data_IF_717776911021
#
_entry.id   IF_717776911021
#
_cell.length_a   1.000
_cell.length_b   1.000
_cell.length_c   1.000
_cell.angle_alpha   90.00
_cell.angle_beta   90.00
_cell.angle_gamma   90.00
#
_symmetry.space_group_name_H-M   'P 1'
#
loop_
_entity.id
_entity.type
_entity.pdbx_description
1 polymer ?
#
# COMPACT_ATOMS: atom_id res chain seq x y z
N UNK A 1 -6.38 85.75 44.83
CA UNK A 1 -5.71 84.79 45.64
C UNK A 1 -5.57 84.30 44.15
N UNK A 2 -4.36 83.13 45.05
CA UNK A 2 -3.03 83.23 43.65
C UNK A 2 -3.59 80.77 43.75
N UNK A 3 -3.53 80.95 42.13
CA UNK A 3 -3.41 79.80 41.26
C UNK A 3 -3.25 78.61 41.21
N UNK A 4 -3.25 77.61 41.02
CA UNK A 4 -2.69 76.99 39.40
C UNK A 4 -3.83 75.50 39.18
N UNK A 5 -3.73 75.26 37.62
CA UNK A 5 -3.14 73.71 37.69
C UNK A 5 -2.67 73.36 35.60
N UNK A 6 -1.79 73.30 35.75
CA UNK A 6 -1.37 72.36 33.98
C UNK A 6 -0.84 70.85 34.62
N UNK A 7 -0.04 70.15 33.75
CA UNK A 7 -0.37 69.59 32.65
C UNK A 7 -0.38 67.75 32.40
N UNK A 8 -0.56 67.44 31.14
CA UNK A 8 0.13 66.27 30.55
C UNK A 8 -0.43 64.87 30.72
N UNK A 9 -0.38 64.03 29.22
CA UNK A 9 0.32 63.24 28.48
C UNK A 9 -1.04 61.79 28.35
N UNK A 10 -1.21 61.47 26.96
CA UNK A 10 -1.24 60.15 26.67
C UNK A 10 -2.37 59.39 26.45
N UNK A 11 -2.54 58.28 25.19
CA UNK A 11 -1.78 57.87 24.13
C UNK A 11 -2.11 57.65 22.74
N UNK A 12 -1.54 57.33 21.44
CA UNK A 12 -2.00 57.06 20.47
C UNK A 12 -2.97 56.01 20.44
N UNK A 13 -4.05 55.71 19.40
CA UNK A 13 -4.15 54.33 19.29
C UNK A 13 -4.89 54.95 17.83
N UNK A 14 -4.40 53.73 16.75
CA UNK A 14 -4.78 53.74 15.62
C UNK A 14 -6.03 53.27 14.94
N UNK A 15 -6.87 53.78 14.08
CA UNK A 15 -8.47 53.65 13.56
C UNK A 15 -7.93 53.96 11.97
N UNK A 16 -8.04 53.31 11.11
CA UNK A 16 -7.98 53.42 9.72
C UNK A 16 -9.79 52.94 9.34
N UNK A 17 -10.35 53.62 8.26
CA UNK A 17 -10.96 53.33 7.24
C UNK A 17 -11.49 53.86 6.65
N UNK A 18 -10.95 53.86 5.21
CA UNK A 18 -11.07 54.16 3.74
C UNK A 18 -11.92 53.48 2.89
N UNK A 19 -13.43 53.28 2.85
CA UNK A 19 -14.01 52.59 2.17
C UNK A 19 -14.48 53.85 1.35
N UNK A 20 -14.23 53.60 -0.30
CA UNK A 20 -14.81 54.01 -1.86
C UNK A 20 -15.48 55.32 -1.55
N UNK A 21 -15.16 55.96 -2.69
CA UNK A 21 -15.97 55.65 -4.37
C UNK A 21 -16.01 57.16 -4.71
N UNK A 22 -16.18 56.82 -6.16
CA UNK A 22 -16.18 57.95 -7.31
C UNK A 22 -16.02 59.14 -7.62
N UNK A 23 -15.59 59.49 -8.80
CA UNK A 23 -16.18 59.36 -10.52
C UNK A 23 -14.93 60.28 -11.11
N UNK A 24 -14.72 59.58 -12.12
CA UNK A 24 -14.95 60.01 -13.55
C UNK A 24 -14.32 61.42 -14.58
N UNK A 25 -14.60 60.80 -15.90
CA UNK A 25 -13.96 61.41 -16.57
C UNK A 25 -12.07 61.97 -17.17
N UNK A 26 -11.68 61.08 -18.61
CA UNK A 26 -11.91 61.66 -19.79
C UNK A 26 -10.70 62.87 -20.38
N UNK A 27 -9.81 62.07 -20.71
CA UNK A 27 -9.14 63.05 -21.90
C UNK A 27 -8.17 62.39 -22.74
N UNK A 28 -8.68 61.83 -24.06
CA UNK A 28 -7.37 61.03 -25.15
C UNK A 28 -6.23 62.57 -25.09
N UNK A 29 -5.24 61.11 -25.82
CA UNK A 29 -4.38 61.13 -26.73
C UNK A 29 -2.90 60.71 -26.61
N UNK A 30 -2.93 59.33 -27.01
CA UNK A 30 -1.17 58.42 -27.12
C UNK A 30 -1.51 57.18 -28.04
N UNK A 31 -1.94 57.78 -29.19
CA UNK A 31 -1.48 56.57 -30.34
C UNK A 31 -0.52 55.88 -30.21
N UNK A 32 -0.12 54.93 -29.38
CA UNK A 32 1.31 53.99 -29.98
C UNK A 32 0.46 52.52 -30.29
N UNK A 33 0.77 51.88 -31.08
CA UNK A 33 0.48 50.60 -31.44
C UNK A 33 0.57 49.81 -30.39
N UNK A 34 -0.43 49.46 -29.23
CA UNK A 34 -0.18 48.47 -28.87
C UNK A 34 -0.30 46.99 -29.82
N UNK A 35 1.20 46.43 -29.75
CA UNK A 35 1.60 45.35 -30.60
C UNK A 35 0.04 44.31 -29.75
N UNK A 36 -0.77 43.84 -29.99
CA UNK A 36 -1.76 42.97 -30.09
C UNK A 36 -0.61 41.91 -30.16
N UNK A 37 0.36 41.65 -29.28
CA UNK A 37 1.44 40.27 -28.94
C UNK A 37 -0.04 39.39 -28.24
N UNK A 38 -0.61 39.00 -28.66
CA UNK A 38 -1.41 38.06 -28.55
C UNK A 38 -0.58 37.11 -28.18
N UNK A 39 -0.84 36.48 -26.59
CA UNK A 39 0.48 35.44 -26.35
C UNK A 39 0.16 34.61 -26.67
N UNK A 40 1.34 34.14 -27.78
CA UNK A 40 1.55 32.74 -28.64
C UNK A 40 1.18 32.02 -27.61
N UNK A 41 0.27 31.04 -27.70
CA UNK A 41 0.17 29.69 -27.41
C UNK A 41 1.50 28.78 -28.06
N UNK A 42 2.48 28.90 -27.35
CA UNK A 42 3.57 28.06 -26.81
C UNK A 42 2.43 26.70 -26.64
N UNK A 43 2.42 25.55 -27.74
CA UNK A 43 2.41 24.58 -27.04
C UNK A 43 3.01 24.43 -25.84
N UNK A 44 2.97 23.80 -24.68
CA UNK A 44 3.06 24.11 -23.47
C UNK A 44 3.87 22.54 -23.65
N UNK A 45 5.30 22.52 -24.54
CA UNK A 45 6.35 21.14 -24.43
C UNK A 45 6.37 20.98 -22.67
N UNK A 46 5.97 20.28 -22.60
CA UNK A 46 5.39 19.37 -21.33
C UNK A 46 4.23 18.40 -21.78
N UNK A 47 4.27 17.72 -22.94
CA UNK A 47 3.78 16.39 -23.01
C UNK A 47 4.51 15.59 -22.50
N UNK A 48 4.18 14.95 -21.29
CA UNK A 48 4.54 13.89 -20.51
C UNK A 48 5.06 13.07 -21.63
N UNK A 49 6.46 12.72 -21.91
CA UNK A 49 6.55 11.42 -22.67
C UNK A 49 5.66 10.24 -22.34
N UNK A 50 5.26 9.57 -23.40
CA UNK A 50 4.30 8.07 -22.76
C UNK A 50 5.16 7.03 -22.06
N UNK A 51 4.87 7.05 -20.77
CA UNK A 51 5.58 5.89 -20.16
C UNK A 51 6.49 4.99 -20.56
N UNK A 52 8.14 4.82 -20.41
CA UNK A 52 9.19 4.00 -21.55
C UNK A 52 8.13 2.97 -21.14
N UNK A 53 7.93 1.97 -22.36
CA UNK A 53 7.85 0.58 -22.18
C UNK A 53 8.64 -0.69 -20.98
N UNK A 54 8.39 -1.23 -20.19
CA UNK A 54 9.32 -1.85 -19.15
C UNK A 54 10.47 -2.10 -19.58
N UNK A 55 11.83 -2.02 -19.49
CA UNK A 55 12.65 -2.49 -19.93
C UNK A 55 12.84 -3.83 -19.46
N UNK A 56 13.64 -4.94 -20.32
CA UNK A 56 13.64 -6.23 -19.99
C UNK A 56 14.28 -6.64 -18.66
N UNK A 57 15.32 -5.56 -17.90
CA UNK A 57 15.89 -5.82 -17.21
C UNK A 57 15.11 -5.50 -15.68
N UNK A 58 13.67 -4.60 -16.06
CA UNK A 58 12.60 -4.24 -15.37
C UNK A 58 12.18 -5.27 -15.03
N UNK A 59 11.61 -6.16 -16.41
CA UNK A 59 10.81 -7.49 -16.29
C UNK A 59 11.59 -8.85 -15.44
N UNK A 60 13.21 -8.51 -15.81
CA UNK A 60 13.82 -9.89 -14.69
C UNK A 60 13.98 -9.48 -13.49
N UNK A 61 13.89 -8.05 -13.08
CA UNK A 61 14.11 -8.10 -11.87
C UNK A 61 12.95 -8.20 -10.80
N UNK A 62 11.84 -7.90 -11.46
CA UNK A 62 10.77 -8.21 -10.76
C UNK A 62 9.92 -10.18 -10.93
N UNK A 63 10.48 -10.51 -12.10
CA UNK A 63 10.53 -11.94 -11.84
C UNK A 63 11.30 -12.13 -10.43
N UNK A 64 12.49 -12.35 -10.56
CA UNK A 64 13.91 -12.73 -9.76
C UNK A 64 13.33 -12.15 -8.30
N UNK A 65 12.96 -11.08 -8.02
CA UNK A 65 12.57 -10.46 -6.57
C UNK A 65 11.21 -11.08 -6.04
N UNK A 66 10.12 -11.16 -7.19
CA UNK A 66 9.00 -12.23 -6.63
C UNK A 66 9.09 -13.48 -6.58
N UNK A 67 10.10 -14.22 -7.43
CA UNK A 67 10.28 -15.47 -7.03
C UNK A 67 11.04 -15.64 -6.29
N UNK A 68 12.46 -15.21 -6.05
CA UNK A 68 12.72 -15.71 -4.33
C UNK A 68 12.34 -15.33 -3.36
N UNK A 69 11.16 -13.87 -2.84
CA UNK A 69 10.18 -14.11 -1.84
C UNK A 69 9.17 -15.06 -2.14
N UNK A 70 8.72 -15.83 -2.88
CA UNK A 70 7.72 -16.51 -2.84
C UNK A 70 8.48 -17.73 -2.38
N UNK A 71 9.86 -18.10 -2.92
CA UNK A 71 10.13 -19.27 -3.01
C UNK A 71 10.77 -19.14 -1.50
N UNK A 72 11.22 -18.30 -0.54
CA UNK A 72 11.63 -18.56 0.46
C UNK A 72 10.47 -18.45 1.44
N UNK A 73 9.78 -18.25 1.18
CA UNK A 73 8.45 -17.76 2.38
C UNK A 73 7.94 -19.14 2.24
N UNK A 74 8.11 -20.17 1.14
CA UNK A 74 7.33 -21.45 0.47
C UNK A 74 8.35 -22.93 0.76
N UNK A 75 9.67 -22.62 1.37
CA UNK A 75 10.58 -23.65 0.73
C UNK A 75 10.41 -24.49 2.15
N UNK A 76 9.82 -25.80 2.06
CA UNK A 76 9.61 -26.46 3.00
C UNK A 76 8.39 -26.57 3.15
N UNK A 77 7.39 -25.84 3.03
CA UNK A 77 6.25 -26.55 3.19
C UNK A 77 6.11 -28.06 3.22
N UNK A 78 4.66 -28.17 3.85
CA UNK A 78 4.47 -29.78 4.14
C UNK A 78 3.92 -30.43 2.78
N UNK A 79 3.26 -29.13 1.82
CA UNK A 79 3.18 -29.23 0.60
C UNK A 79 3.90 -30.34 -0.08
N UNK A 80 5.14 -29.55 -0.32
CA UNK A 80 6.56 -29.94 -0.78
C UNK A 80 7.14 -31.10 -0.38
N UNK A 81 7.23 -31.21 1.00
CA UNK A 81 7.32 -32.66 1.36
C UNK A 81 6.43 -33.67 0.71
N UNK A 82 5.06 -33.63 1.29
CA UNK A 82 4.38 -34.32 1.01
C UNK A 82 4.02 -35.04 -0.47
N UNK A 83 4.49 -33.86 -1.76
CA UNK A 83 4.89 -34.63 -2.67
C UNK A 83 5.91 -35.22 -3.35
N UNK A 84 7.03 -34.47 -2.54
CA UNK A 84 8.72 -35.18 -2.50
C UNK A 84 8.33 -36.66 -2.16
N UNK A 85 8.12 -37.04 -0.78
CA UNK A 85 7.33 -38.60 -0.44
C UNK A 85 6.88 -39.11 -1.34
N UNK A 86 5.30 -38.37 -1.67
CA UNK A 86 4.44 -39.56 -2.77
C UNK A 86 5.40 -39.67 -4.33
N UNK A 87 6.17 -38.76 -4.99
CA UNK A 87 7.00 -38.86 -5.48
C UNK A 87 8.18 -40.11 -5.66
N UNK A 88 8.74 -40.63 -4.60
CA UNK A 88 9.64 -40.78 -4.05
C UNK A 88 8.74 -42.58 -3.98
N UNK A 89 8.22 -42.47 -3.28
CA UNK A 89 6.98 -44.08 -3.09
C UNK A 89 6.49 -44.68 -4.11
N UNK A 90 6.58 -43.83 -5.15
CA UNK A 90 5.56 -43.69 -6.68
C UNK A 90 6.12 -44.30 -7.73
N UNK A 91 7.77 -44.19 -7.38
CA UNK A 91 8.44 -43.74 -8.81
C UNK A 91 7.90 -43.91 -10.52
N UNK A 92 6.87 -42.86 -10.41
CA UNK A 92 6.71 -42.26 -10.88
C UNK A 92 6.30 -40.38 -11.29
N UNK A 93 7.54 -39.92 -11.02
CA UNK A 93 7.49 -39.02 -10.45
C UNK A 93 6.46 -37.66 -11.31
N UNK A 94 6.34 -38.07 -13.32
CA UNK A 94 5.33 -37.28 -13.98
C UNK A 94 4.05 -36.95 -13.37
N UNK A 95 3.53 -38.54 -12.65
CA UNK A 95 2.21 -38.53 -12.33
C UNK A 95 2.05 -37.79 -11.31
N UNK A 96 3.16 -37.33 -10.41
CA UNK A 96 3.28 -36.68 -9.17
C UNK A 96 2.80 -35.42 -9.61
N UNK A 97 3.77 -34.92 -10.23
CA UNK A 97 3.82 -33.63 -10.92
C UNK A 97 1.88 -32.80 -11.18
N UNK A 98 1.77 -33.82 -12.22
CA UNK A 98 0.47 -33.64 -13.16
C UNK A 98 -0.56 -33.93 -12.00
N UNK A 99 -0.46 -34.65 -11.06
CA UNK A 99 -1.17 -34.70 -9.95
C UNK A 99 -1.48 -33.47 -9.02
N UNK A 100 -0.24 -32.93 -8.68
CA UNK A 100 0.37 -32.00 -7.67
C UNK A 100 -0.69 -30.57 -8.42
N UNK A 101 0.15 -30.82 -9.63
CA UNK A 101 -0.29 -29.50 -10.80
C UNK A 101 -1.67 -29.42 -10.79
N UNK A 102 -2.67 -29.86 -10.97
CA UNK A 102 -4.31 -30.15 -10.95
C UNK A 102 -4.37 -29.88 -9.41
N UNK A 103 -4.03 -30.59 -8.08
CA UNK A 103 -4.52 -30.28 -7.39
C UNK A 103 -4.44 -28.43 -6.73
N UNK A 104 -3.49 -28.07 -7.36
CA UNK A 104 -2.82 -26.78 -6.95
C UNK A 104 -4.13 -25.54 -7.86
N UNK A 105 -4.39 -25.95 -8.91
CA UNK A 105 -4.72 -25.26 -10.07
C UNK A 105 -6.36 -25.45 -9.17
N UNK A 106 -6.82 -26.84 -8.94
CA UNK A 106 -8.32 -26.57 -8.18
C UNK A 106 -8.31 -25.87 -7.25
N UNK A 107 -7.56 -25.97 -6.49
CA UNK A 107 -7.41 -25.20 -5.23
C UNK A 107 -7.31 -23.89 -4.94
N UNK A 108 -6.52 -23.12 -6.02
CA UNK A 108 -6.70 -21.89 -7.04
C UNK A 108 -7.97 -21.76 -7.27
N UNK A 109 -8.14 -22.06 -8.08
CA UNK A 109 -9.99 -21.79 -8.76
C UNK A 109 -10.97 -21.38 -7.78
N UNK A 110 -11.01 -22.40 -6.65
CA UNK A 110 -11.38 -22.49 -5.56
C UNK A 110 -11.95 -21.13 -4.55
N UNK A 111 -10.57 -21.49 -4.35
CA UNK A 111 -9.99 -19.72 -3.92
C UNK A 111 -10.30 -18.46 -3.77
N UNK A 112 -9.68 -18.32 -5.69
CA UNK A 112 -10.35 -17.40 -6.18
C UNK A 112 -12.10 -17.42 -6.66
N UNK A 113 -12.53 -18.40 -6.64
CA UNK A 113 -14.16 -18.23 -6.27
C UNK A 113 -14.86 -17.75 -5.47
N UNK A 114 -14.36 -18.73 -3.82
CA UNK A 114 -14.68 -18.44 -2.83
C UNK A 114 -14.70 -16.66 -2.32
N UNK A 115 -13.22 -16.08 -2.70
CA UNK A 115 -12.69 -14.68 -2.44
C UNK A 115 -13.59 -13.97 -2.98
N UNK A 116 -13.93 -14.21 -4.85
CA UNK A 116 -14.80 -13.67 -5.26
C UNK A 116 -16.21 -13.55 -4.97
N UNK A 117 -17.04 -14.42 -4.01
CA UNK A 117 -18.31 -14.46 -3.57
C UNK A 117 -18.33 -13.59 -2.45
N UNK A 118 -17.00 -13.80 -1.86
CA UNK A 118 -16.61 -12.93 -0.63
C UNK A 118 -16.64 -11.40 -0.40
N UNK A 119 -15.63 -11.06 -1.46
CA UNK A 119 -15.70 -9.19 -1.98
C UNK A 119 -17.13 -9.17 -2.20
N UNK A 120 -18.23 -9.79 -2.58
CA UNK A 120 -19.14 -9.23 -3.10
C UNK A 120 -20.34 -9.12 -1.68
N UNK A 121 -20.46 -10.12 -0.60
CA UNK A 121 -20.94 -9.62 0.68
C UNK A 121 -20.42 -8.43 1.45
N UNK A 122 -18.90 -8.94 1.81
CA UNK A 122 -18.24 -7.49 2.27
C UNK A 122 -17.34 -6.53 1.80
N UNK A 123 -16.98 -5.44 3.04
CA UNK A 123 -16.36 -4.36 2.27
C UNK A 123 -14.56 -4.77 2.64
N UNK A 124 -14.13 -4.32 1.06
CA UNK A 124 -12.64 -4.90 1.28
C UNK A 124 -11.88 -4.67 3.08
N UNK A 125 -12.17 -3.74 3.47
CA UNK A 125 -11.40 -3.89 4.99
C UNK A 125 -12.17 -4.73 5.85
N UNK A 126 -12.74 -4.84 5.85
CA UNK A 126 -13.44 -6.07 6.45
C UNK A 126 -12.56 -7.43 5.96
N UNK A 127 -12.57 -7.60 4.95
CA UNK A 127 -12.00 -9.06 4.70
C UNK A 127 -10.16 -8.97 4.68
N UNK A 128 -9.60 -7.75 5.12
CA UNK A 128 -8.06 -7.64 4.94
C UNK A 128 -8.12 -7.89 6.57
N UNK A 129 -9.03 -6.91 7.57
CA UNK A 129 -8.98 -7.47 8.47
C UNK A 129 -9.51 -8.68 9.10
N UNK A 130 -10.22 -9.38 8.73
CA UNK A 130 -10.52 -10.67 9.02
C UNK A 130 -9.75 -11.95 8.59
N UNK A 131 -8.88 -11.88 7.96
CA UNK A 131 -7.29 -12.57 7.23
C UNK A 131 -6.83 -12.51 8.09
N UNK A 132 -6.28 -11.08 8.64
CA UNK A 132 -5.15 -11.06 9.52
C UNK A 132 -5.47 -11.23 11.21
N UNK A 133 -6.61 -11.29 11.69
CA UNK A 133 -7.34 -11.85 12.95
C UNK A 133 -7.11 -13.49 12.72
N UNK A 134 -7.44 -14.26 11.68
CA UNK A 134 -7.31 -15.11 11.43
C UNK A 134 -6.09 -16.37 11.53
N UNK A 135 -5.25 -15.14 10.78
CA UNK A 135 -3.74 -15.05 10.43
C UNK A 135 -3.37 -15.40 12.10
N UNK A 136 -3.02 -14.39 13.11
CA UNK A 136 -2.86 -14.57 14.43
C UNK A 136 -3.43 -15.73 15.52
N UNK A 137 -4.59 -15.89 15.25
CA UNK A 137 -5.70 -16.91 15.49
C UNK A 137 -4.94 -18.20 15.35
N UNK A 138 -5.17 -18.54 14.28
CA UNK A 138 -4.25 -19.99 13.44
C UNK A 138 -2.42 -19.92 14.19
N UNK A 139 -1.76 -18.71 13.90
CA UNK A 139 -0.38 -19.12 14.20
C UNK A 139 0.16 -19.04 15.90
N UNK A 140 -1.19 -18.61 16.34
CA UNK A 140 -1.16 -18.76 18.11
C UNK A 140 -1.90 -20.11 18.58
N UNK A 141 -2.71 -20.58 18.06
CA UNK A 141 -2.62 -22.43 17.78
C UNK A 141 -1.92 -23.10 17.72
N UNK A 142 -1.89 -23.12 16.32
CA UNK A 142 -0.34 -23.77 15.88
C UNK A 142 0.70 -24.06 17.16
N UNK A 143 0.90 -22.84 17.04
CA UNK A 143 2.21 -22.55 18.33
C UNK A 143 2.46 -22.99 19.43
N UNK A 144 0.93 -22.62 20.14
CA UNK A 144 0.32 -23.79 21.10
C UNK A 144 0.10 -25.23 21.35
N UNK A 145 0.18 -25.99 19.94
CA UNK A 145 -0.20 -27.26 19.49
C UNK A 145 1.53 -27.37 20.12
N UNK A 146 2.30 -26.94 19.05
CA UNK A 146 3.30 -27.26 18.93
C UNK A 146 4.16 -26.98 20.39
N UNK A 147 4.17 -26.07 20.96
CA UNK A 147 4.92 -26.51 22.11
C UNK A 147 4.22 -27.71 23.17
N UNK A 148 2.71 -27.94 23.12
CA UNK A 148 1.99 -28.76 24.37
C UNK A 148 2.63 -30.17 23.09
N UNK A 149 2.80 -30.11 22.07
CA UNK A 149 3.59 -31.67 21.28
C UNK A 149 4.90 -31.78 22.53
N UNK A 150 5.65 -30.43 21.80
CA UNK A 150 6.95 -30.68 22.46
C UNK A 150 7.19 -31.23 23.69
N UNK A 151 6.24 -30.11 24.57
CA UNK A 151 6.71 -30.70 26.52
C UNK A 151 6.15 -32.45 26.52
N UNK A 152 4.94 -32.91 25.69
CA UNK A 152 4.74 -34.10 26.05
C UNK A 152 5.64 -35.26 25.68
N UNK A 153 6.38 -34.54 24.25
CA UNK A 153 6.92 -35.55 23.56
C UNK A 153 8.56 -35.40 24.90
N UNK A 154 8.83 -35.19 25.45
CA UNK A 154 10.17 -34.48 26.87
C UNK A 154 9.87 -35.10 27.88
N UNK A 155 8.41 -35.55 28.15
CA UNK A 155 7.76 -36.39 29.66
C UNK A 155 7.83 -38.20 28.92
N UNK A 156 7.58 -37.87 28.18
CA UNK A 156 7.77 -39.26 27.78
C UNK A 156 9.11 -40.10 27.36
N UNK A 157 10.01 -39.20 26.92
CA UNK A 157 11.08 -39.10 27.42
C UNK A 157 11.79 -39.26 28.84
N UNK A 158 11.45 -39.99 29.64
CA UNK A 158 11.24 -40.53 31.06
C UNK A 158 12.80 -40.99 31.09
N UNK A 159 13.54 -40.61 32.25
CA UNK A 159 15.31 -40.99 32.76
C UNK A 159 15.10 -42.42 32.45
N UNK A 160 15.94 -42.55 31.44
CA UNK A 160 16.65 -43.74 30.73
C UNK A 160 17.92 -44.48 32.03
N UNK A 161 17.40 -44.20 33.21
CA UNK A 161 18.50 -44.50 34.33
C UNK A 161 17.76 -45.01 35.24
N UNK A 162 17.92 -46.46 35.53
CA UNK A 162 17.60 -47.02 36.96
C UNK A 162 17.99 -48.90 36.15
#
# INVERSE_FOLDING_TARGET
MSTPEPPSHGPLSSEDPLGQTSQAETTQAGLSPESLAVPDPSPASGAASPPAAPSSQAWLQVFLTTATTVFLAELGDKTQLAALLLSAQSGRPAVVFVGASLALICSSLVGVLLGRWLSRLMAPEQLERAAGVIMVVLGLWLGRQAVLQLAANHLQAGPALG
#
